data_IF_473914510743
#
_entry.id   IF_473914510743
#
_cell.length_a   1.000
_cell.length_b   1.000
_cell.length_c   1.000
_cell.angle_alpha   90.00
_cell.angle_beta   90.00
_cell.angle_gamma   90.00
#
_symmetry.space_group_name_H-M   'P 1'
#
loop_
_entity.id
_entity.type
_entity.pdbx_description
1 polymer ?
#
# COMPACT_ATOMS: atom_id res chain seq x y z
N UNK A 1 10.80 12.30 3.25
CA UNK A 1 9.89 12.44 3.51
C UNK A 1 10.17 13.42 4.98
N UNK A 2 9.31 13.93 4.97
CA UNK A 2 8.68 14.95 6.05
C UNK A 2 8.69 13.89 7.59
N UNK A 3 9.86 13.71 8.91
CA UNK A 3 9.38 12.86 9.43
C UNK A 3 8.86 13.15 10.33
N UNK A 4 7.67 12.70 10.62
CA UNK A 4 6.11 13.21 11.44
C UNK A 4 6.89 12.49 12.84
N UNK A 5 6.66 13.82 13.88
CA UNK A 5 7.46 13.47 15.66
C UNK A 5 5.85 12.71 16.15
N UNK A 6 5.68 11.33 15.82
CA UNK A 6 4.46 10.61 16.38
C UNK A 6 4.94 9.22 17.38
N UNK A 7 4.36 9.40 18.54
CA UNK A 7 3.95 8.19 19.03
C UNK A 7 3.82 6.58 18.57
N UNK A 8 4.16 5.74 18.79
CA UNK A 8 3.65 4.43 18.42
C UNK A 8 1.90 3.95 18.36
N UNK A 9 1.58 5.05 19.70
CA UNK A 9 0.36 4.72 20.05
C UNK A 9 -0.70 5.94 19.53
N UNK A 10 -0.13 6.94 18.95
CA UNK A 10 -0.71 8.31 17.95
C UNK A 10 -0.80 7.32 16.48
N UNK A 11 0.59 6.58 16.05
CA UNK A 11 0.71 6.37 14.25
C UNK A 11 -0.43 5.49 14.17
N UNK A 12 -0.64 4.10 15.32
CA UNK A 12 -1.79 3.50 15.13
C UNK A 12 -2.79 3.61 15.18
N UNK A 13 -3.22 4.78 16.25
CA UNK A 13 -4.91 5.18 16.17
C UNK A 13 -5.42 6.28 15.38
N UNK A 14 -4.37 7.12 14.57
CA UNK A 14 -4.54 8.17 13.51
C UNK A 14 -4.92 7.41 11.93
N UNK A 15 -3.91 6.34 12.30
CA UNK A 15 -3.79 5.78 11.12
C UNK A 15 -5.00 5.43 10.62
N UNK A 16 -5.82 5.54 8.78
CA UNK A 16 -7.06 5.34 7.87
C UNK A 16 -6.64 5.64 6.70
N UNK A 17 -7.56 4.80 6.10
CA UNK A 17 -7.47 4.27 4.72
C UNK A 17 -7.51 5.86 3.75
N UNK A 18 -6.82 6.10 3.45
CA UNK A 18 -6.64 7.39 2.34
C UNK A 18 -6.73 6.98 1.14
N UNK A 19 -7.98 7.86 0.62
CA UNK A 19 -8.35 7.32 -0.79
C UNK A 19 -8.29 8.55 -2.10
N UNK A 20 -8.94 9.46 -1.61
CA UNK A 20 -8.97 10.77 -1.76
C UNK A 20 -8.11 12.10 -2.28
N UNK A 21 -7.46 12.11 -0.85
CA UNK A 21 -6.11 12.90 -0.44
C UNK A 21 -4.82 12.03 -1.17
N UNK A 22 -4.56 11.95 -2.36
CA UNK A 22 -3.12 11.49 -2.84
C UNK A 22 -2.74 12.22 -3.96
N UNK A 23 -1.58 13.09 -3.81
CA UNK A 23 -1.31 13.65 -4.71
C UNK A 23 -0.54 12.42 -5.58
N UNK A 24 -1.28 12.26 -7.29
CA UNK A 24 -1.25 10.89 -7.76
C UNK A 24 -0.10 11.43 -8.18
N UNK A 25 0.21 12.57 -8.79
CA UNK A 25 1.66 13.21 -10.15
C UNK A 25 2.88 13.38 -9.39
N UNK A 26 2.84 13.11 -7.97
CA UNK A 26 4.33 13.04 -7.11
C UNK A 26 4.79 11.35 -7.01
N UNK A 27 5.50 11.24 -7.89
CA UNK A 27 6.45 9.54 -7.89
C UNK A 27 6.57 9.40 -6.19
N UNK A 28 6.66 8.28 -6.08
CA UNK A 28 7.30 7.79 -4.92
C UNK A 28 8.55 7.32 -5.46
N UNK A 29 9.95 7.84 -4.74
CA UNK A 29 11.06 7.29 -4.58
C UNK A 29 11.09 5.55 -4.50
N UNK A 30 12.06 5.10 -4.91
CA UNK A 30 12.78 3.66 -5.01
C UNK A 30 13.14 3.59 -3.43
N UNK A 31 13.62 4.22 -2.93
CA UNK A 31 14.33 3.90 -1.60
C UNK A 31 13.08 4.34 -0.24
N UNK A 32 12.06 4.59 -1.02
CA UNK A 32 10.91 4.95 -0.39
C UNK A 32 10.17 3.56 0.46
N UNK A 33 10.41 3.25 -0.63
CA UNK A 33 9.21 1.75 -1.15
C UNK A 33 10.75 0.54 -0.82
N UNK A 34 11.95 0.45 -0.65
CA UNK A 34 12.34 -0.60 -0.28
C UNK A 34 12.32 -0.24 1.44
N UNK A 35 12.30 0.54 2.11
CA UNK A 35 12.40 1.06 3.56
C UNK A 35 11.03 0.46 3.82
N UNK A 36 9.78 0.68 2.92
CA UNK A 36 8.57 0.01 3.49
C UNK A 36 8.33 -1.45 3.18
N UNK A 37 9.24 -1.77 2.66
CA UNK A 37 9.15 -2.90 2.45
C UNK A 37 10.42 -4.01 3.50
N UNK A 38 11.68 -3.59 4.07
CA UNK A 38 11.78 -3.87 4.74
C UNK A 38 11.66 -3.99 6.32
N UNK A 39 10.68 -3.10 6.39
CA UNK A 39 9.92 -3.04 7.83
C UNK A 39 8.87 -3.61 7.77
N UNK A 40 8.13 -3.99 6.45
CA UNK A 40 7.03 -5.24 6.48
C UNK A 40 7.50 -6.54 6.66
N UNK A 41 8.53 -6.32 6.66
CA UNK A 41 8.96 -8.54 6.75
C UNK A 41 9.66 -8.71 8.11
N UNK A 42 9.68 -7.27 8.66
CA UNK A 42 9.90 -7.83 10.16
C UNK A 42 8.33 -8.32 11.04
N UNK A 43 7.38 -8.24 10.69
CA UNK A 43 6.22 -9.23 10.71
C UNK A 43 6.66 -10.32 11.08
N UNK A 44 5.61 -11.45 11.66
CA UNK A 44 6.52 -12.43 12.82
C UNK A 44 5.34 -13.69 11.65
N UNK A 45 5.78 -14.81 11.43
CA UNK A 45 5.61 -16.11 10.27
C UNK A 45 5.21 -17.24 11.23
N UNK A 46 3.98 -17.83 10.69
CA UNK A 46 4.31 -19.56 11.37
C UNK A 46 5.94 -20.16 10.94
N UNK A 47 6.65 -20.68 11.46
CA UNK A 47 7.39 -21.14 11.08
C UNK A 47 8.50 -20.41 10.67
N UNK A 48 8.39 -19.29 10.66
CA UNK A 48 9.02 -18.57 9.60
C UNK A 48 8.96 -18.65 8.15
N UNK A 49 7.84 -19.12 7.72
CA UNK A 49 7.65 -19.44 6.30
C UNK A 49 7.54 -18.14 5.47
N UNK A 50 7.32 -16.73 6.01
CA UNK A 50 7.71 -15.65 4.99
C UNK A 50 7.08 -16.05 3.67
N UNK A 51 5.96 -16.27 3.66
CA UNK A 51 5.21 -16.77 2.53
C UNK A 51 4.70 -15.77 1.73
N UNK A 52 4.76 -14.45 1.91
CA UNK A 52 4.42 -13.02 1.20
C UNK A 52 5.40 -12.83 0.27
N UNK A 53 4.39 -12.44 -1.30
CA UNK A 53 5.06 -12.24 -2.07
C UNK A 53 4.73 -10.32 -2.82
N UNK A 54 5.64 -9.48 -2.84
CA UNK A 54 5.54 -8.14 -3.14
C UNK A 54 5.68 -7.79 -4.66
N UNK A 55 4.66 -7.26 -5.23
CA UNK A 55 5.43 -6.98 -6.85
C UNK A 55 5.10 -5.30 -6.66
N UNK A 56 6.23 -4.30 -7.13
CA UNK A 56 6.28 -3.40 -6.85
C UNK A 56 5.53 -2.72 -8.30
N UNK A 57 4.31 -1.74 -8.35
CA UNK A 57 4.34 -1.36 -9.85
C UNK A 57 4.63 -0.03 -10.06
N UNK A 58 5.16 0.35 -10.70
CA UNK A 58 5.67 2.07 -10.99
C UNK A 58 5.36 2.24 -12.34
N UNK A 59 5.09 1.47 -13.47
CA UNK A 59 4.76 1.84 -14.50
C UNK A 59 3.20 2.20 -14.56
N UNK A 60 2.81 3.35 -15.69
CA UNK A 60 1.94 4.08 -15.45
C UNK A 60 0.66 3.16 -15.98
N UNK A 61 1.61 2.18 -17.42
CA UNK A 61 0.35 1.19 -18.22
C UNK A 61 -0.12 -0.34 -17.38
N UNK A 62 0.80 -0.70 -16.24
CA UNK A 62 0.69 -1.26 -15.86
C UNK A 62 -0.24 -1.34 -14.98
N UNK A 63 -0.29 -0.21 -14.23
CA UNK A 63 -1.01 0.63 -12.69
C UNK A 63 -2.39 0.15 -13.32
N UNK A 64 -3.05 0.82 -14.70
CA UNK A 64 -3.68 1.44 -14.98
C UNK A 64 -4.34 -0.09 -15.58
N UNK A 65 -3.88 -0.81 -16.03
CA UNK A 65 -4.10 -1.97 -16.43
C UNK A 65 -5.08 -3.06 -15.10
N UNK A 66 -4.00 -3.33 -13.40
CA UNK A 66 -4.43 -3.70 -12.70
C UNK A 66 -5.95 -3.09 -11.91
N UNK A 67 -5.83 -1.68 -12.59
CA UNK A 67 -7.24 -0.74 -11.96
C UNK A 67 -8.00 -1.05 -12.65
N UNK A 68 -8.34 -1.23 -14.02
CA UNK A 68 -9.40 -1.90 -14.89
C UNK A 68 -9.99 -3.55 -14.35
N UNK A 69 -9.20 -4.30 -13.81
CA UNK A 69 -9.42 -5.43 -13.13
C UNK A 69 -9.95 -5.56 -12.14
N UNK A 70 -9.26 -4.19 -11.21
CA UNK A 70 -9.75 -4.31 -10.28
C UNK A 70 -11.49 -3.62 -9.75
N UNK A 71 -11.42 -2.58 -11.17
CA UNK A 71 -12.87 -2.01 -10.64
C UNK A 71 -14.14 -2.81 -11.22
N UNK A 72 -13.74 -3.87 -11.92
CA UNK A 72 -14.56 -5.16 -12.35
C UNK A 72 -15.53 -5.80 -10.98
N UNK A 73 -14.58 -5.77 -10.53
CA UNK A 73 -14.80 -6.68 -8.48
C UNK A 73 -15.39 -5.69 -7.63
N UNK A 74 -14.79 -4.32 -8.06
CA UNK A 74 -15.71 -3.47 -6.95
C UNK A 74 -17.21 -2.88 -7.41
N UNK A 75 -17.43 -2.84 -8.55
CA UNK A 75 -18.45 -3.02 -9.42
C UNK A 75 -19.54 -3.74 -9.19
N UNK A 76 -19.02 -5.41 -9.16
CA UNK A 76 -20.07 -6.34 -8.50
C UNK A 76 -20.24 -6.27 -7.19
N UNK A 77 -18.80 -5.89 -6.17
CA UNK A 77 -19.55 -5.33 -4.77
C UNK A 77 -20.08 -4.59 -4.59
N UNK A 78 -20.51 -3.71 -5.35
CA UNK A 78 -21.16 -2.46 -5.37
C UNK A 78 -22.85 -2.89 -5.54
N UNK A 79 -22.93 -3.82 -5.98
CA UNK A 79 -24.20 -4.14 -6.60
C UNK A 79 -24.95 -5.17 -5.78
N UNK A 80 -24.26 -5.54 -4.88
CA UNK A 80 -24.34 -6.78 -4.17
C UNK A 80 -24.71 -5.89 -2.47
N UNK A 81 -24.55 -4.96 -2.75
CA UNK A 81 -24.86 -3.78 -1.06
C UNK A 81 -26.31 -3.05 -1.64
#
# INVERSE_FOLDING_TARGET
MPILDLSIDTLLTTTRSVRKRLDLSRPVEPGVIDECLELALQAPTASNSQSWHFVVVTDPHQRQALATIYRKGAERYRELM
#
